data_IF_379231570052
#
_entry.id   IF_379231570052
#
_cell.length_a   1.000
_cell.length_b   1.000
_cell.length_c   1.000
_cell.angle_alpha   90.00
_cell.angle_beta   90.00
_cell.angle_gamma   90.00
#
_symmetry.space_group_name_H-M   'P 1'
#
loop_
_entity.id
_entity.type
_entity.pdbx_description
1 polymer ?
#
# COMPACT_ATOMS: atom_id res chain seq x y z
N UNK A 1 -10.61 -8.26 -35.06
CA UNK A 1 -11.91 -7.41 -34.69
C UNK A 1 -12.46 -8.38 -33.22
N UNK A 2 -12.71 -9.55 -33.44
CA UNK A 2 -13.07 -10.68 -32.56
C UNK A 2 -12.18 -11.62 -31.97
N UNK A 3 -10.74 -11.26 -32.30
CA UNK A 3 -9.79 -11.51 -31.10
C UNK A 3 -9.48 -10.80 -30.19
N UNK A 4 -9.60 -9.52 -30.82
CA UNK A 4 -9.63 -8.39 -29.76
C UNK A 4 -10.55 -8.20 -28.50
N UNK A 5 -11.99 -8.15 -29.25
CA UNK A 5 -12.86 -8.95 -28.06
C UNK A 5 -12.62 -9.34 -26.86
N UNK A 6 -12.47 -11.02 -27.37
CA UNK A 6 -11.90 -12.25 -26.61
C UNK A 6 -10.57 -11.94 -25.86
N UNK A 7 -9.65 -11.55 -26.54
CA UNK A 7 -8.28 -10.46 -25.44
C UNK A 7 -8.98 -10.03 -24.23
N UNK A 8 -9.41 -8.64 -24.74
CA UNK A 8 -10.04 -7.98 -23.41
C UNK A 8 -10.66 -8.81 -22.47
N UNK A 9 -11.39 -9.78 -22.85
CA UNK A 9 -12.49 -10.39 -21.94
C UNK A 9 -11.70 -11.40 -21.17
N UNK A 10 -11.02 -11.80 -21.19
CA UNK A 10 -9.66 -12.73 -20.67
C UNK A 10 -8.88 -11.71 -19.68
N UNK A 11 -8.13 -10.24 -20.39
CA UNK A 11 -7.84 -9.92 -18.92
C UNK A 11 -8.69 -9.18 -18.57
N UNK A 12 -10.29 -8.55 -18.51
CA UNK A 12 -11.02 -8.38 -17.60
C UNK A 12 -11.39 -9.40 -16.55
N UNK A 13 -11.26 -10.45 -17.02
CA UNK A 13 -12.15 -11.73 -16.22
C UNK A 13 -10.22 -11.81 -14.84
N UNK A 14 -8.88 -11.64 -15.75
CA UNK A 14 -8.10 -11.34 -15.08
C UNK A 14 -8.07 -10.63 -14.15
N UNK A 15 -8.22 -9.18 -14.46
CA UNK A 15 -8.07 -7.94 -13.51
C UNK A 15 -9.45 -8.51 -12.22
N UNK A 16 -10.78 -8.65 -12.65
CA UNK A 16 -11.31 -8.66 -11.86
C UNK A 16 -11.40 -9.93 -10.65
N UNK A 17 -10.66 -11.02 -10.83
CA UNK A 17 -10.01 -11.79 -9.81
C UNK A 17 -8.95 -11.36 -9.24
N UNK A 18 -7.98 -10.55 -9.53
CA UNK A 18 -7.28 -9.80 -8.85
C UNK A 18 -8.11 -8.82 -7.83
N UNK A 19 -8.95 -7.89 -8.50
CA UNK A 19 -9.61 -6.86 -7.75
C UNK A 19 -10.26 -7.66 -6.79
N UNK A 20 -10.88 -8.93 -6.79
CA UNK A 20 -11.70 -9.39 -5.84
C UNK A 20 -11.00 -10.16 -4.41
N UNK A 21 -9.28 -10.28 -5.04
CA UNK A 21 -8.46 -11.19 -4.15
C UNK A 21 -7.90 -9.72 -3.10
N UNK A 22 -7.80 -8.87 -3.71
CA UNK A 22 -7.53 -7.66 -2.95
C UNK A 22 -8.32 -7.22 -2.33
N UNK A 23 -9.10 -7.06 -3.10
CA UNK A 23 -10.68 -6.94 -1.76
C UNK A 23 -10.86 -7.56 -0.21
N UNK A 24 -10.57 -8.82 -0.63
CA UNK A 24 -10.43 -9.38 0.62
C UNK A 24 -9.53 -9.26 1.45
N UNK A 25 -8.33 -9.43 0.67
CA UNK A 25 -6.81 -8.95 1.99
C UNK A 25 -7.32 -7.90 2.20
N UNK A 26 -7.88 -6.82 1.52
CA UNK A 26 -8.06 -5.17 2.88
C UNK A 26 -9.00 -5.22 3.66
N UNK A 27 -10.14 -5.97 3.54
CA UNK A 27 -11.18 -6.63 4.31
C UNK A 27 -10.59 -6.83 5.23
N UNK A 28 -9.74 -7.89 5.56
CA UNK A 28 -8.68 -8.84 6.26
C UNK A 28 -8.28 -8.25 7.51
N UNK A 29 -7.41 -7.20 6.48
CA UNK A 29 -6.38 -6.08 7.67
C UNK A 29 -7.18 -5.06 8.29
N UNK A 30 -8.53 -5.20 8.27
CA UNK A 30 -9.47 -4.41 9.47
C UNK A 30 -8.97 -2.43 9.51
N UNK A 31 -8.61 -2.50 8.30
CA UNK A 31 -8.05 -0.92 8.81
C UNK A 31 -8.94 0.07 8.57
N UNK A 32 -10.06 -0.14 7.92
CA UNK A 32 -11.32 0.48 7.92
C UNK A 32 -11.91 0.86 8.51
N UNK A 33 -12.15 -0.38 9.71
CA UNK A 33 -12.86 -0.31 10.72
C UNK A 33 -12.16 0.61 12.01
N UNK A 34 -10.76 0.13 11.83
CA UNK A 34 -9.82 0.79 12.82
C UNK A 34 -9.61 2.32 12.70
N UNK A 35 -9.61 3.17 11.47
CA UNK A 35 -9.25 3.68 10.71
C UNK A 35 -10.52 4.20 10.19
N UNK A 36 -11.60 4.82 10.89
CA UNK A 36 -12.62 5.62 10.33
C UNK A 36 -12.27 6.64 9.49
N UNK A 37 -11.42 7.61 9.57
CA UNK A 37 -11.13 8.46 8.81
C UNK A 37 -10.11 8.37 7.59
N UNK A 38 -9.79 6.75 7.74
CA UNK A 38 -8.84 6.96 5.83
C UNK A 38 -10.16 6.63 4.86
N UNK A 39 -9.86 7.08 4.09
CA UNK A 39 -10.62 6.71 2.84
C UNK A 39 -10.79 5.34 2.15
N UNK A 40 -11.85 4.83 1.70
CA UNK A 40 -11.38 2.75 1.29
C UNK A 40 -11.47 3.38 -0.40
N UNK A 41 -10.42 3.21 -0.76
CA UNK A 41 -10.03 3.79 -2.19
C UNK A 41 -9.45 2.56 -2.96
N UNK A 42 -9.68 1.56 -2.78
CA UNK A 42 -9.26 -0.20 -3.45
C UNK A 42 -9.47 -0.25 -4.70
N UNK A 43 -11.02 0.31 -5.38
CA UNK A 43 -11.17 0.34 -6.84
C UNK A 43 -10.32 1.30 -7.84
N UNK A 44 -10.34 2.52 -7.22
CA UNK A 44 -9.43 3.69 -7.49
C UNK A 44 -8.20 3.22 -7.60
N UNK A 45 -7.20 2.55 -6.49
CA UNK A 45 -5.82 2.43 -6.73
C UNK A 45 -5.47 1.89 -7.70
N UNK A 46 -6.61 0.18 -7.19
CA UNK A 46 -6.43 -0.94 -8.30
C UNK A 46 -6.49 -0.43 -10.21
N UNK A 47 -7.14 0.41 -10.13
CA UNK A 47 -7.49 1.27 -11.74
C UNK A 47 -6.04 1.67 -12.08
N UNK A 48 -5.86 2.47 -11.06
CA UNK A 48 -4.34 3.24 -11.84
C UNK A 48 -3.17 2.42 -11.86
N UNK A 49 -3.27 1.54 -11.07
CA UNK A 49 -1.92 0.27 -11.43
C UNK A 49 -2.44 -0.33 -12.51
N UNK A 50 -3.47 -0.60 -12.93
CA UNK A 50 -4.20 -1.20 -14.44
C UNK A 50 -3.58 0.15 -15.39
N UNK A 51 -3.69 0.94 -15.07
CA UNK A 51 -3.42 2.31 -16.57
C UNK A 51 -1.94 1.82 -16.35
N UNK A 52 -1.21 1.81 -15.80
CA UNK A 52 0.41 1.40 -15.23
C UNK A 52 0.61 -0.03 -16.24
N UNK A 53 0.51 -0.79 -15.73
CA UNK A 53 0.49 -2.25 -16.28
C UNK A 53 -1.08 -2.91 -16.39
N UNK A 54 -1.05 -3.08 -17.60
CA UNK A 54 -2.84 -4.23 -17.81
C UNK A 54 -2.34 -5.85 -18.47
N UNK A 55 -0.89 -5.58 -18.96
CA UNK A 55 -0.46 -7.43 -19.59
C UNK A 55 -0.36 -8.89 -18.57
N UNK A 56 -1.23 -9.80 -19.15
CA UNK A 56 -0.98 -10.51 -18.35
C UNK A 56 0.08 -10.85 -17.36
N UNK A 57 0.83 -11.48 -17.83
CA UNK A 57 2.25 -11.42 -17.18
C UNK A 57 2.82 -10.84 -16.24
N UNK A 58 1.91 -9.44 -15.81
CA UNK A 58 2.62 -8.53 -14.51
C UNK A 58 1.19 -8.53 -13.30
N UNK A 59 0.60 -9.59 -13.34
CA UNK A 59 -0.65 -9.52 -12.19
C UNK A 59 -0.01 -9.60 -11.04
N UNK A 60 1.05 -10.16 -10.73
CA UNK A 60 1.93 -10.03 -9.62
C UNK A 60 2.12 -8.80 -8.93
N UNK A 61 3.25 -7.98 -10.29
CA UNK A 61 3.27 -6.31 -9.94
C UNK A 61 1.72 -5.58 -9.59
N UNK A 62 0.70 -6.27 -10.48
CA UNK A 62 -0.36 -5.54 -10.41
C UNK A 62 -0.87 -5.13 -8.51
N UNK A 63 -0.81 -6.42 -8.04
CA UNK A 63 -1.54 -7.07 -6.54
C UNK A 63 -0.34 -6.20 -5.55
N UNK A 64 0.99 -6.43 -5.81
CA UNK A 64 2.21 -5.84 -5.06
C UNK A 64 1.61 -4.31 -4.68
N UNK A 65 1.69 -3.65 -5.87
CA UNK A 65 1.87 -2.44 -6.35
C UNK A 65 0.32 -1.73 -5.79
N UNK A 66 -0.74 -2.20 -5.61
CA UNK A 66 -2.09 -1.85 -5.49
C UNK A 66 -1.87 -2.10 -3.93
N UNK A 67 -1.55 -3.16 -3.37
CA UNK A 67 -1.14 -2.89 -1.77
C UNK A 67 -0.33 -1.62 -1.81
N UNK A 68 0.68 -1.42 -1.81
CA UNK A 68 1.36 -0.49 -1.80
C UNK A 68 0.99 1.12 -1.86
N UNK A 69 -0.04 1.31 -3.36
CA UNK A 69 -0.47 2.76 -3.23
C UNK A 69 -1.53 2.63 -2.12
N UNK A 70 -2.22 1.43 -1.77
CA UNK A 70 -3.66 1.84 -1.09
C UNK A 70 -2.93 2.04 0.62
N UNK A 71 -2.03 1.03 1.22
CA UNK A 71 -1.23 1.93 2.31
C UNK A 71 -0.67 3.26 2.63
N UNK A 72 -0.18 3.37 1.26
CA UNK A 72 0.29 5.06 0.96
C UNK A 72 -0.95 6.38 1.13
N UNK A 73 -2.03 5.47 0.24
CA UNK A 73 -3.27 6.55 0.65
C UNK A 73 -3.92 6.63 2.30
N UNK A 74 -3.77 5.59 3.44
CA UNK A 74 -4.18 5.73 4.12
C UNK A 74 -2.61 6.43 4.94
N UNK A 75 -1.45 5.98 4.61
CA UNK A 75 -0.81 6.74 5.10
C UNK A 75 -0.84 8.58 4.99
N UNK A 76 -1.62 8.67 3.75
CA UNK A 76 -1.64 10.55 3.44
C UNK A 76 -2.93 10.51 4.52
N UNK A 77 -4.11 9.59 4.09
CA UNK A 77 -4.83 10.30 5.53
C UNK A 77 -4.51 10.81 6.44
N UNK A 78 -3.57 9.93 7.26
CA UNK A 78 -3.17 10.23 9.09
C UNK A 78 -2.06 11.64 8.40
N UNK A 79 -1.59 11.95 7.55
CA UNK A 79 -0.85 13.24 7.77
C UNK A 79 -1.63 14.48 7.43
N UNK A 80 -2.72 14.35 6.40
CA UNK A 80 -2.89 15.33 6.05
C UNK A 80 -4.43 15.78 6.83
N UNK A 81 -5.28 14.51 7.46
CA UNK A 81 -6.67 14.73 8.41
C UNK A 81 -6.41 14.55 9.72
N UNK A 82 -5.68 13.23 10.24
CA UNK A 82 -5.57 13.05 11.43
C UNK A 82 -4.45 13.20 12.52
N UNK A 83 -3.67 13.06 12.11
CA UNK A 83 -2.34 12.64 13.60
C UNK A 83 -2.03 14.56 13.77
N UNK A 84 -1.68 14.30 14.86
CA UNK A 84 -1.10 15.89 15.67
C UNK A 84 0.92 15.31 14.36
N UNK A 85 1.50 16.52 14.87
CA UNK A 85 3.13 17.12 14.49
C UNK A 85 3.53 16.01 15.16
N UNK A 86 3.24 16.00 16.26
CA UNK A 86 4.17 15.05 17.28
C UNK A 86 3.77 13.88 17.15
N UNK A 87 2.33 13.22 17.16
CA UNK A 87 2.31 11.79 16.53
C UNK A 87 3.24 11.46 15.24
N UNK A 88 2.97 12.43 14.36
CA UNK A 88 3.42 12.13 13.09
C UNK A 88 4.95 12.09 12.87
N UNK A 89 5.80 13.09 13.78
CA UNK A 89 6.99 12.68 14.09
C UNK A 89 7.53 11.02 14.77
N UNK A 90 6.90 10.75 15.37
CA UNK A 90 7.06 9.48 16.16
C UNK A 90 6.69 8.56 15.20
N UNK A 91 5.76 8.84 13.90
CA UNK A 91 5.29 7.49 13.02
C UNK A 91 6.50 7.49 11.92
N UNK A 92 6.66 8.84 11.24
CA UNK A 92 8.22 9.22 10.78
C UNK A 92 9.32 8.48 11.15
N UNK A 93 9.57 8.72 12.16
CA UNK A 93 10.98 7.81 13.41
C UNK A 93 10.99 6.64 13.06
N UNK A 94 9.49 6.06 13.22
CA UNK A 94 9.17 4.54 13.39
C UNK A 94 9.39 4.22 12.03
N UNK A 95 8.43 4.42 10.46
CA UNK A 95 8.62 4.30 10.00
C UNK A 95 10.31 3.94 8.93
N UNK A 96 10.95 4.69 9.43
CA UNK A 96 12.06 5.55 8.56
C UNK A 96 13.23 4.57 9.00
N UNK A 97 13.09 3.69 10.14
CA UNK A 97 13.80 2.37 10.95
C UNK A 97 13.36 1.07 10.40
N UNK A 98 12.43 1.26 9.80
CA UNK A 98 11.75 -0.30 9.91
C UNK A 98 11.28 -0.62 11.20
N UNK A 99 11.30 -0.39 12.22
CA UNK A 99 11.88 -0.54 13.87
C UNK A 99 10.51 -1.16 14.33
N UNK A 100 10.04 -2.26 14.54
CA UNK A 100 8.95 -2.85 15.06
C UNK A 100 8.84 -2.79 16.33
N UNK A 101 10.08 -2.69 17.17
CA UNK A 101 10.39 -2.86 18.99
C UNK A 101 10.08 -1.55 19.32
N UNK A 102 10.06 -0.08 18.72
CA UNK A 102 9.92 1.04 18.53
C UNK A 102 8.57 0.99 18.65
N UNK A 103 7.56 0.19 18.26
CA UNK A 103 5.91 0.12 18.05
C UNK A 103 4.82 0.49 19.11
N UNK A 104 5.79 0.76 20.45
CA UNK A 104 4.91 1.08 20.94
C UNK A 104 5.23 2.47 21.71
N UNK A 105 5.43 2.91 21.27
CA UNK A 105 5.61 4.87 20.98
C UNK A 105 4.66 5.43 20.64
N UNK A 106 4.00 4.56 19.46
CA UNK A 106 2.67 5.21 18.38
C UNK A 106 1.60 5.17 19.44
N UNK A 107 0.72 5.74 18.87
CA UNK A 107 -0.45 5.59 19.30
C UNK A 107 -1.43 4.53 18.72
N UNK A 108 -2.21 3.96 19.07
CA UNK A 108 -3.14 2.60 19.06
C UNK A 108 -3.52 2.87 17.64
N UNK A 109 -3.74 3.53 16.94
CA UNK A 109 -4.25 3.64 15.67
C UNK A 109 -3.34 3.43 14.54
N UNK A 110 -1.54 4.39 14.82
CA UNK A 110 -1.27 4.37 14.04
C UNK A 110 -0.32 2.97 14.05
N UNK A 111 -0.21 2.08 15.21
CA UNK A 111 0.18 1.02 15.24
C UNK A 111 -0.46 0.02 14.74
N UNK A 112 -1.86 0.01 14.72
CA UNK A 112 -2.33 -1.26 13.57
C UNK A 112 -2.20 -0.66 12.02
N UNK A 113 -1.50 0.61 11.99
CA UNK A 113 -1.12 0.94 10.30
C UNK A 113 -0.25 0.62 10.42
N UNK A 114 1.01 0.65 11.07
CA UNK A 114 2.63 0.25 10.96
C UNK A 114 2.17 -1.54 10.92
N UNK A 115 1.65 -1.57 11.83
CA UNK A 115 1.58 -3.88 11.86
C UNK A 115 0.80 -3.73 10.05
N UNK A 116 -0.30 -3.56 9.62
CA UNK A 116 -0.51 -3.83 8.22
C UNK A 116 0.76 -3.69 7.33
N UNK A 117 1.26 -2.48 7.45
CA UNK A 117 2.46 -2.32 6.27
C UNK A 117 3.42 -3.06 6.49
N UNK A 118 3.94 -2.92 8.26
CA UNK A 118 5.22 -4.01 7.90
C UNK A 118 4.97 -5.35 7.32
N UNK A 119 3.30 -5.95 8.19
CA UNK A 119 3.10 -7.52 7.53
C UNK A 119 3.01 -7.52 5.89
N UNK A 120 2.41 -6.63 5.43
CA UNK A 120 2.25 -6.54 3.95
C UNK A 120 3.39 -6.53 3.21
N UNK A 121 4.70 -5.54 3.79
CA UNK A 121 6.32 -6.06 3.10
C UNK A 121 6.90 -7.11 3.35
N UNK A 122 6.76 -7.88 4.43
CA UNK A 122 6.93 -9.02 4.89
C UNK A 122 6.49 -10.01 3.83
N UNK A 123 5.35 -10.31 3.60
CA UNK A 123 4.77 -11.04 2.74
C UNK A 123 5.13 -10.49 1.02
N UNK A 124 5.57 -9.65 0.83
CA UNK A 124 6.65 -9.30 -0.32
C UNK A 124 7.82 -9.42 -0.40
N UNK A 125 8.89 -9.49 0.64
CA UNK A 125 10.04 -10.57 1.01
C UNK A 125 9.95 -11.74 0.89
N UNK A 126 8.69 -12.17 1.36
CA UNK A 126 8.35 -13.79 1.19
C UNK A 126 7.79 -14.22 -0.18
N UNK A 127 7.38 -13.56 -0.87
CA UNK A 127 7.10 -13.57 -2.25
C UNK A 127 7.97 -13.81 -3.33
N UNK A 128 9.32 -12.63 -3.03
CA UNK A 128 10.41 -12.45 -3.97
C UNK A 128 11.49 -13.43 -4.14
N UNK A 129 11.44 -13.84 -2.34
CA UNK A 129 12.86 -14.24 -1.80
C UNK A 129 12.73 -16.15 -2.89
N UNK A 130 11.88 -16.57 -3.35
CA UNK A 130 11.74 -17.71 -3.53
C UNK A 130 12.43 -17.52 -5.96
N UNK A 131 12.76 -16.00 -5.78
CA UNK A 131 13.02 -15.60 -7.03
C UNK A 131 14.67 -14.82 -7.14
N UNK A 132 15.12 -14.85 -5.96
CA UNK A 132 16.09 -14.26 -5.58
C UNK A 132 15.95 -12.37 -5.52
N UNK A 133 14.96 -12.15 -5.52
CA UNK A 133 14.58 -10.45 -5.79
C UNK A 133 14.38 -10.09 -4.57
N UNK A 134 14.07 -9.97 -3.64
CA UNK A 134 13.69 -10.20 -2.21
C UNK A 134 14.64 -8.42 -2.11
N UNK A 135 16.02 -8.14 -2.48
CA UNK A 135 15.91 -6.99 -2.21
C UNK A 135 15.22 -5.49 -3.06
N UNK A 136 14.23 -5.98 -3.91
CA UNK A 136 13.17 -5.29 -4.74
C UNK A 136 12.52 -4.35 -3.14
N UNK A 137 12.46 -5.50 -2.10
CA UNK A 137 11.97 -4.86 -0.75
C UNK A 137 12.43 -3.57 -0.54
N UNK A 138 13.46 -3.54 -0.20
CA UNK A 138 14.51 -2.59 0.55
C UNK A 138 14.14 -0.94 -0.88
N UNK A 139 13.97 -0.71 -2.22
CA UNK A 139 13.75 -0.37 -2.76
C UNK A 139 12.12 0.45 -2.48
N UNK A 140 11.46 -0.15 -2.88
CA UNK A 140 9.89 -0.35 -1.99
C UNK A 140 9.78 0.42 -0.31
N UNK A 141 10.86 0.64 0.36
CA UNK A 141 10.64 0.71 1.68
C UNK A 141 11.11 1.97 1.42
N UNK A 142 12.34 2.51 0.75
CA UNK A 142 12.49 3.53 0.32
C UNK A 142 11.78 4.59 -0.30
N UNK A 143 10.78 4.03 -1.37
CA UNK A 143 9.36 4.65 -1.55
C UNK A 143 8.85 5.01 -0.42
N UNK A 144 8.39 4.23 0.52
CA UNK A 144 7.90 5.15 1.50
C UNK A 144 8.44 5.84 2.43
N UNK A 145 9.48 6.11 2.15
CA UNK A 145 9.98 7.03 3.03
C UNK A 145 9.95 8.40 2.70
N UNK A 146 10.16 8.45 1.20
CA UNK A 146 9.60 8.93 -0.22
C UNK A 146 8.61 9.98 0.24
N UNK A 147 7.43 9.02 0.16
CA UNK A 147 5.85 9.30 0.21
C UNK A 147 6.00 10.17 1.40
N UNK A 148 6.45 10.01 2.52
CA UNK A 148 6.39 10.91 3.77
C UNK A 148 7.09 12.33 3.64
N UNK A 149 8.22 12.13 3.09
CA UNK A 149 8.87 13.41 2.69
C UNK A 149 7.88 14.20 1.99
N UNK A 150 6.91 14.06 0.96
CA UNK A 150 5.82 14.77 -0.13
C UNK A 150 5.07 15.15 0.98
N UNK A 151 4.26 14.46 2.12
CA UNK A 151 3.32 14.72 2.79
C UNK A 151 3.58 15.88 3.68
N UNK A 152 5.18 15.67 4.52
CA UNK A 152 5.42 17.02 4.90
C UNK A 152 5.25 18.34 4.20
N UNK A 153 6.27 18.46 3.17
CA UNK A 153 6.37 19.52 2.37
C UNK A 153 5.32 19.98 2.23
N UNK A 154 3.98 19.31 1.31
CA UNK A 154 2.68 19.30 0.67
C UNK A 154 1.98 20.32 2.05
N UNK A 155 1.76 19.71 3.45
CA UNK A 155 1.31 20.02 4.63
C UNK A 155 1.56 21.20 5.27
N UNK A 156 2.90 21.36 5.46
CA UNK A 156 3.47 21.80 6.81
C UNK A 156 4.87 22.74 6.36
N UNK A 157 4.83 22.83 5.06
CA UNK A 157 5.99 24.28 4.74
C UNK A 157 4.96 25.13 4.00
N UNK A 158 3.82 25.14 3.40
CA UNK A 158 3.06 25.96 3.29
C UNK A 158 1.86 27.03 3.97
#
# INVERSE_FOLDING_TARGET
>A
LELAKLDFRLLQSLHQNELRNLSLWWKELGLIQSLNFARDRIVECYFWILGVHYEPHLSHVRRMMTKVIILTSVLDDIYDSYGTLEELELLTGVIHRWDIDSIEELPKYMKVYFVALTNTYKEFEDELAGEGKSYHVEYLKEEVCYSILFCFLVYYIE
#
